data_IF_729608648472
#
_entry.id   IF_729608648472
#
_cell.length_a   1.000
_cell.length_b   1.000
_cell.length_c   1.000
_cell.angle_alpha   90.00
_cell.angle_beta   90.00
_cell.angle_gamma   90.00
#
_symmetry.space_group_name_H-M   'P 1'
#
loop_
_entity.id
_entity.type
_entity.pdbx_description
1 polymer ?
#
# COMPACT_ATOMS: atom_id res chain seq x y z
N UNK A 1 -5.45 -3.26 -21.84
CA UNK A 1 -6.35 -2.67 -21.02
C UNK A 1 -5.94 -1.35 -21.04
N UNK A 2 -7.25 -0.81 -20.32
CA UNK A 2 -7.65 0.57 -20.05
C UNK A 2 -6.76 1.46 -18.99
N UNK A 3 -5.69 2.69 -19.91
CA UNK A 3 -4.44 3.44 -19.26
C UNK A 3 -5.68 4.64 -18.32
N UNK A 4 -6.73 4.34 -18.58
CA UNK A 4 -7.59 5.27 -17.60
C UNK A 4 -7.58 4.73 -16.14
N UNK A 5 -7.72 5.79 -15.00
CA UNK A 5 -8.26 5.27 -13.78
C UNK A 5 -9.11 4.60 -13.43
N UNK A 6 -10.75 5.08 -13.98
CA UNK A 6 -11.56 4.36 -14.05
C UNK A 6 -11.00 3.17 -14.19
N UNK A 7 -10.74 2.59 -15.30
CA UNK A 7 -10.51 0.95 -16.23
C UNK A 7 -9.52 0.21 -15.15
N UNK A 8 -8.37 1.26 -13.84
CA UNK A 8 -8.24 0.92 -13.03
C UNK A 8 -8.63 0.14 -11.71
N UNK A 9 -9.55 1.32 -11.45
CA UNK A 9 -10.61 1.27 -10.45
C UNK A 9 -11.69 0.13 -10.45
N UNK A 10 -12.06 0.04 -11.83
CA UNK A 10 -13.15 -0.98 -12.19
C UNK A 10 -12.22 -2.54 -12.00
N UNK A 11 -10.92 -2.81 -12.51
CA UNK A 11 -10.36 -4.03 -11.88
C UNK A 11 -9.82 -4.34 -10.48
N UNK A 12 -9.23 -3.19 -9.71
CA UNK A 12 -9.53 -3.08 -8.39
C UNK A 12 -10.96 -3.62 -7.80
N UNK A 13 -11.57 -3.29 -8.07
CA UNK A 13 -13.06 -3.76 -7.52
C UNK A 13 -13.17 -5.19 -7.96
N UNK A 14 -13.07 -5.66 -9.46
CA UNK A 14 -13.96 -6.56 -9.67
C UNK A 14 -12.90 -7.97 -9.52
N UNK A 15 -11.76 -7.52 -9.29
CA UNK A 15 -10.42 -8.61 -9.42
C UNK A 15 -9.87 -8.81 -8.15
N UNK A 16 -9.45 -7.68 -7.51
CA UNK A 16 -8.41 -7.34 -6.41
C UNK A 16 -9.25 -7.38 -5.37
N UNK A 17 -11.10 -6.81 -5.03
CA UNK A 17 -11.13 -6.97 -3.41
C UNK A 17 -11.38 -7.63 -2.94
N UNK A 18 -11.55 -8.90 -2.93
CA UNK A 18 -10.34 -9.98 -1.80
C UNK A 18 -9.37 -10.07 -1.35
N UNK A 19 -8.71 -9.15 -1.52
CA UNK A 19 -7.19 -9.10 -1.45
C UNK A 19 -7.31 -8.44 0.03
N UNK A 20 -7.86 -6.73 -0.29
CA UNK A 20 -8.04 -6.16 0.45
C UNK A 20 -8.18 -6.20 2.07
N UNK A 21 -9.35 -7.21 2.14
CA UNK A 21 -9.57 -7.36 3.59
C UNK A 21 -8.52 -8.22 4.27
N UNK A 22 -8.18 -9.15 3.51
CA UNK A 22 -7.33 -10.08 4.07
C UNK A 22 -5.70 -9.32 4.60
N UNK A 23 -5.10 -8.70 3.54
CA UNK A 23 -4.25 -7.92 3.79
C UNK A 23 -4.53 -6.71 4.75
N UNK A 24 -5.51 -6.28 5.24
CA UNK A 24 -5.66 -5.46 6.18
C UNK A 24 -5.42 -6.06 7.78
N UNK A 25 -5.65 -7.41 7.46
CA UNK A 25 -6.18 -8.10 8.81
C UNK A 25 -4.69 -8.34 9.10
N UNK A 26 -4.16 -8.55 8.16
CA UNK A 26 -2.37 -9.28 8.48
C UNK A 26 -1.56 -8.04 8.54
N UNK A 27 -2.00 -6.52 8.30
CA UNK A 27 -1.31 -5.51 8.49
C UNK A 27 -1.22 -5.37 9.86
N UNK A 28 -2.55 -5.17 10.27
CA UNK A 28 -2.76 -4.70 11.57
C UNK A 28 -2.91 -5.68 12.58
N UNK A 29 -2.47 -7.25 12.30
CA UNK A 29 -2.14 -8.44 13.15
C UNK A 29 -0.47 -8.25 13.17
N UNK A 30 -0.10 -7.93 12.10
CA UNK A 30 1.54 -7.93 12.44
C UNK A 30 2.02 -6.37 13.12
N UNK A 31 1.42 -5.47 13.25
CA UNK A 31 1.69 -3.95 13.57
C UNK A 31 1.25 -4.48 15.26
N UNK A 32 0.12 -4.71 15.68
CA UNK A 32 -1.05 -4.55 16.65
C UNK A 32 -1.10 -3.21 16.96
N UNK A 33 -1.61 -2.57 15.93
CA UNK A 33 -1.92 -1.55 15.71
C UNK A 33 -3.24 -1.32 15.55
N UNK A 34 -4.31 -0.56 16.43
CA UNK A 34 -5.81 -0.76 15.99
C UNK A 34 -6.38 0.28 16.24
N UNK A 35 -5.84 1.38 16.51
CA UNK A 35 -6.28 2.55 16.51
C UNK A 35 -5.19 3.76 16.73
N UNK A 36 -5.79 4.87 16.15
CA UNK A 36 -5.13 6.41 15.54
C UNK A 36 -4.75 6.36 14.21
N UNK A 37 -4.13 7.08 14.01
CA UNK A 37 -4.10 8.13 12.06
C UNK A 37 -3.00 6.43 11.51
N UNK A 38 -3.79 6.63 10.57
CA UNK A 38 -3.21 5.50 9.03
C UNK A 38 -3.10 6.04 7.89
N UNK A 39 -2.30 5.49 7.09
CA UNK A 39 -1.67 6.51 5.81
C UNK A 39 -1.95 4.77 4.96
N UNK A 40 -2.90 5.01 3.89
CA UNK A 40 -2.84 4.27 2.87
C UNK A 40 -1.91 4.77 1.64
N UNK A 41 -0.32 4.60 1.27
CA UNK A 41 0.11 5.15 0.40
C UNK A 41 0.35 4.77 -1.37
N UNK A 42 -0.03 5.45 -1.96
CA UNK A 42 -0.70 5.16 -3.31
C UNK A 42 -1.66 4.35 -3.16
N UNK A 43 -2.64 4.76 -2.52
CA UNK A 43 -4.54 4.14 -2.50
C UNK A 43 -4.88 3.89 -3.52
N UNK A 44 -4.83 4.56 -4.53
CA UNK A 44 -5.38 4.28 -5.93
C UNK A 44 -7.07 4.67 -5.28
N UNK A 45 -7.90 3.68 -5.61
CA UNK A 45 -9.21 4.02 -5.49
C UNK A 45 -10.00 4.09 -4.18
N UNK A 46 -9.11 3.75 -3.19
CA UNK A 46 -9.15 3.70 -1.27
C UNK A 46 -9.25 2.63 -1.10
N UNK A 47 -9.53 1.12 -1.79
CA UNK A 47 -10.40 0.35 -1.17
C UNK A 47 -9.27 -0.70 -0.45
N UNK A 48 -8.17 -0.53 -0.01
CA UNK A 48 -7.31 -0.92 1.25
C UNK A 48 -7.39 -0.05 2.84
N UNK A 49 -7.38 1.75 2.18
CA UNK A 49 -7.73 2.63 3.11
C UNK A 49 -9.35 2.39 3.81
N UNK A 50 -10.24 1.83 2.92
CA UNK A 50 -11.54 1.66 3.21
C UNK A 50 -11.43 0.24 3.77
N UNK A 51 -10.80 -0.68 3.38
CA UNK A 51 -10.28 -2.29 4.75
C UNK A 51 -9.91 -1.97 5.90
N UNK A 52 -8.74 -1.25 6.18
CA UNK A 52 -8.57 -0.46 6.73
C UNK A 52 -9.66 -0.03 8.34
N UNK A 53 -10.40 0.68 7.45
CA UNK A 53 -11.36 1.47 8.78
C UNK A 53 -12.28 0.43 8.85
N UNK A 54 -12.86 -0.35 8.35
CA UNK A 54 -13.54 -1.27 8.25
C UNK A 54 -13.02 -2.57 9.51
N UNK A 55 -11.51 -3.36 9.45
CA UNK A 55 -11.48 -4.02 10.62
C UNK A 55 -10.54 -3.18 11.48
N UNK A 56 -10.63 -2.12 12.31
CA UNK A 56 -9.61 -1.41 13.19
C UNK A 56 -10.82 0.08 13.15
N UNK A 57 -10.02 0.45 14.97
CA UNK A 57 -10.84 2.29 15.06
C UNK A 57 -9.56 3.33 14.00
N UNK A 58 -8.71 2.83 13.74
CA UNK A 58 -8.10 4.01 12.38
C UNK A 58 -8.88 5.07 11.52
N UNK A 59 -8.45 6.11 12.06
CA UNK A 59 -8.64 6.95 10.87
C UNK A 59 -7.58 6.91 9.81
N UNK A 60 -7.94 6.98 8.29
CA UNK A 60 -7.20 6.54 7.40
C UNK A 60 -7.17 7.62 6.61
N UNK A 61 -5.75 8.08 5.75
CA UNK A 61 -5.33 8.95 4.87
C UNK A 61 -5.08 8.16 3.93
N UNK A 62 -5.81 8.00 2.87
CA UNK A 62 -5.93 7.58 1.57
C UNK A 62 -4.97 8.49 0.82
N UNK A 63 -3.49 8.49 0.70
CA UNK A 63 -2.94 9.14 -0.20
C UNK A 63 -2.15 8.68 -1.43
N UNK A 64 -2.66 9.56 -2.75
CA UNK A 64 -2.06 9.14 -3.95
C UNK A 64 -1.42 10.16 -4.35
N UNK A 65 -0.84 10.06 -5.31
CA UNK A 65 0.20 11.58 -6.35
C UNK A 65 -1.55 11.43 -7.73
N UNK A 66 -1.58 10.90 -8.23
CA UNK A 66 -2.65 10.76 -9.27
C UNK A 66 -4.09 11.67 -8.88
N UNK A 67 -4.31 12.93 -9.08
CA UNK A 67 -5.32 13.52 -8.78
C UNK A 67 -6.79 12.74 -9.13
N UNK A 68 -6.47 12.15 -10.49
CA UNK A 68 -7.81 11.15 -10.85
C UNK A 68 -8.15 9.99 -9.70
N UNK A 69 -7.05 9.66 -9.26
CA UNK A 69 -7.21 8.54 -8.27
C UNK A 69 -7.92 8.74 -6.73
N UNK A 70 -7.60 10.40 -6.34
CA UNK A 70 -7.88 10.70 -5.52
C UNK A 70 -9.86 11.59 -5.24
N UNK A 71 -9.64 11.55 -6.61
CA UNK A 71 -11.43 11.72 -6.77
C UNK A 71 -12.43 10.69 -6.84
N UNK A 72 -11.73 9.29 -7.46
CA UNK A 72 -12.54 7.75 -7.02
C UNK A 72 -12.20 7.60 -5.60
N UNK A 73 -10.84 7.76 -5.31
CA UNK A 73 -11.11 7.29 -3.72
C UNK A 73 -12.13 8.52 -2.62
N UNK A 74 -12.50 9.71 -2.87
CA UNK A 74 -13.64 10.46 -2.33
C UNK A 74 -14.85 9.73 -2.83
N UNK A 75 -15.58 9.47 -3.71
CA UNK A 75 -16.73 8.33 -3.66
C UNK A 75 -16.47 7.03 -2.59
N UNK A 76 -15.61 6.34 -2.83
CA UNK A 76 -14.73 5.30 -1.77
C UNK A 76 -15.10 5.50 -0.46
N UNK A 77 -14.39 6.66 -0.15
CA UNK A 77 -14.70 7.57 1.40
C UNK A 77 -15.85 7.93 1.75
N UNK A 78 -16.76 7.80 1.46
CA UNK A 78 -18.54 8.62 1.12
C UNK A 78 -18.76 7.40 1.75
N UNK A 79 -19.08 6.39 2.10
CA UNK A 79 -19.77 5.54 2.92
C UNK A 79 -18.19 5.68 4.72
N UNK A 80 -17.63 5.87 4.53
CA UNK A 80 -16.69 5.94 6.26
C UNK A 80 -16.27 6.93 6.40
N UNK A 81 -17.39 8.54 6.57
CA UNK A 81 -17.61 9.45 6.99
C UNK A 81 -16.10 9.83 7.36
N UNK A 82 -16.18 10.39 8.59
CA UNK A 82 -14.53 11.18 8.84
C UNK A 82 -13.56 10.49 9.34
N UNK A 83 -13.86 9.06 8.89
CA UNK A 83 -13.07 7.88 9.11
C UNK A 83 -11.53 7.94 7.95
N UNK A 84 -12.09 7.84 6.91
CA UNK A 84 -11.18 8.02 5.49
C UNK A 84 -11.27 9.49 4.69
N UNK A 85 -9.96 9.95 4.47
CA UNK A 85 -9.82 11.40 3.95
C UNK A 85 -8.64 11.01 2.89
N UNK A 86 -9.06 11.16 1.48
CA UNK A 86 -8.32 11.16 0.27
C UNK A 86 -7.49 12.32 0.13
N UNK A 87 -6.46 12.28 0.02
CA UNK A 87 -5.49 13.26 0.05
C UNK A 87 -4.67 12.93 -1.71
N UNK A 88 -4.34 14.43 -1.92
CA UNK A 88 -3.41 14.11 -3.06
C UNK A 88 -1.49 14.23 -2.49
N UNK A 89 -1.16 13.63 -2.72
CA UNK A 89 0.66 13.58 -2.77
C UNK A 89 1.38 12.90 -2.76
N UNK A 90 2.68 13.14 -2.71
CA UNK A 90 3.94 12.17 -3.26
C UNK A 90 4.48 11.51 -2.14
N UNK A 91 4.66 10.32 -2.13
CA UNK A 91 5.83 9.40 -1.08
C UNK A 91 6.64 10.19 -0.32
N UNK A 92 7.26 10.62 -1.51
CA UNK A 92 8.82 10.88 -1.36
C UNK A 92 8.76 12.63 -0.38
N UNK A 93 7.52 13.37 -0.63
CA UNK A 93 7.21 14.47 0.06
C UNK A 93 6.13 14.57 0.45
N UNK A 94 5.36 13.77 1.92
CA UNK A 94 3.88 13.79 2.08
C UNK A 94 3.49 15.33 2.58
N UNK A 95 2.11 15.65 2.14
CA UNK A 95 2.11 16.66 2.95
C UNK A 95 1.14 16.39 4.40
N UNK A 96 2.18 15.69 5.42
CA UNK A 96 1.75 15.08 6.90
C UNK A 96 2.53 15.64 7.76
N UNK A 97 2.12 15.98 8.72
CA UNK A 97 3.14 16.46 9.63
C UNK A 97 4.26 15.36 10.47
N UNK A 98 5.40 15.76 10.86
CA UNK A 98 6.25 14.23 11.44
C UNK A 98 5.49 13.41 12.51
N UNK A 99 5.92 12.44 12.67
CA UNK A 99 5.47 12.15 14.20
C UNK A 99 4.07 11.94 14.65
N UNK A 100 3.07 12.15 13.55
CA UNK A 100 1.74 11.85 13.55
C UNK A 100 0.83 10.14 13.42
N UNK A 101 1.59 9.70 12.03
CA UNK A 101 1.25 8.30 12.00
C UNK A 101 1.37 7.28 12.87
N UNK A 102 0.06 6.32 13.31
CA UNK A 102 0.48 5.23 14.29
C UNK A 102 0.97 4.15 12.72
N UNK A 103 0.24 3.55 12.00
CA UNK A 103 0.31 2.68 10.94
C UNK A 103 0.67 3.69 9.39
N UNK A 104 1.39 2.92 8.99
CA UNK A 104 1.40 3.17 7.40
C UNK A 104 1.50 2.23 6.65
N UNK A 105 0.82 1.71 5.61
CA UNK A 105 0.54 1.02 4.83
C UNK A 105 0.83 1.19 2.91
N UNK A 106 1.15 0.55 2.36
CA UNK A 106 1.26 0.27 1.19
C UNK A 106 1.33 -0.98 0.07
N UNK A 107 -0.15 -1.16 -1.12
CA UNK A 107 -0.08 -2.60 -1.56
C UNK A 107 -0.11 -1.97 -3.10
N UNK A 108 1.53 -2.46 -3.56
CA UNK A 108 1.51 -2.61 -4.96
C UNK A 108 1.95 -1.41 -5.74
N UNK A 109 2.13 0.02 -4.78
CA UNK A 109 3.01 1.24 -5.38
C UNK A 109 4.41 1.14 -5.02
N UNK A 110 4.83 0.80 -4.43
CA UNK A 110 6.56 0.43 -3.96
C UNK A 110 7.16 0.22 -5.56
N UNK A 111 6.56 -0.48 -6.26
CA UNK A 111 6.85 -0.23 -7.78
C UNK A 111 7.45 1.06 -8.81
N UNK A 112 6.57 1.85 -8.14
CA UNK A 112 6.80 2.77 -9.14
C UNK A 112 7.32 3.80 -8.32
N UNK A 113 7.82 3.61 -7.16
CA UNK A 113 8.43 4.79 -6.63
C UNK A 113 10.14 5.24 -7.30
N UNK A 114 10.34 6.32 -7.11
CA UNK A 114 11.86 6.65 -8.41
C UNK A 114 12.40 6.63 -7.48
N UNK A 115 12.52 7.48 -6.09
CA UNK A 115 13.60 7.20 -4.97
C UNK A 115 13.13 6.39 -4.08
N UNK A 116 12.88 4.99 -3.72
CA UNK A 116 12.55 4.47 -2.54
C UNK A 116 13.45 4.87 -1.51
N UNK A 117 14.96 4.59 -1.17
CA UNK A 117 15.83 5.46 0.25
C UNK A 117 15.03 6.50 0.68
N UNK A 118 14.32 7.44 -0.32
CA UNK A 118 14.14 8.78 0.16
C UNK A 118 12.34 8.68 0.35
N UNK A 119 11.46 7.38 -0.28
CA UNK A 119 10.46 7.44 0.23
C UNK A 119 10.11 6.50 1.84
N UNK A 120 11.51 5.57 1.96
CA UNK A 120 11.52 5.11 3.70
C UNK A 120 11.59 6.18 4.32
N UNK A 121 12.65 7.13 4.64
CA UNK A 121 12.95 8.23 4.95
C UNK A 121 11.82 9.01 5.52
N UNK A 122 10.97 9.56 4.33
CA UNK A 122 9.87 10.27 4.86
C UNK A 122 8.63 9.45 5.41
N UNK A 123 8.64 8.04 4.80
CA UNK A 123 7.32 7.45 6.33
C UNK A 123 8.01 6.89 7.44
N UNK A 124 9.55 7.04 7.51
CA UNK A 124 10.27 7.00 9.04
C UNK A 124 9.35 8.50 9.70
N UNK A 125 9.94 9.73 9.09
CA UNK A 125 9.38 10.67 9.31
C UNK A 125 8.30 10.81 10.10
N UNK A 126 7.49 10.15 9.19
CA UNK A 126 5.40 10.52 9.56
C UNK A 126 5.08 9.68 10.47
N UNK A 127 5.81 8.21 10.49
CA UNK A 127 5.76 7.73 11.50
C UNK A 127 5.74 8.40 12.95
N UNK A 128 4.93 8.24 13.98
CA UNK A 128 5.03 8.49 15.50
C UNK A 128 6.14 7.29 16.17
N UNK A 129 6.62 7.56 16.94
CA UNK A 129 7.16 7.20 18.15
C UNK A 129 6.32 5.78 18.57
N UNK A 130 6.58 4.47 18.20
CA UNK A 130 5.94 3.29 18.75
C UNK A 130 5.05 2.88 17.01
N UNK A 131 5.20 3.69 16.35
CA UNK A 131 4.89 3.60 15.29
C UNK A 131 5.21 2.44 14.17
N UNK A 132 4.51 2.02 13.19
CA UNK A 132 4.74 0.72 12.13
C UNK A 132 4.65 1.25 10.74
N UNK A 133 5.76 0.64 9.51
CA UNK A 133 4.86 0.54 8.01
C UNK A 133 4.73 -0.85 7.40
N UNK A 134 4.10 -0.83 6.69
CA UNK A 134 3.73 -1.60 5.93
C UNK A 134 3.73 -1.89 4.44
N UNK A 135 5.51 -1.88 3.52
CA UNK A 135 4.47 -1.08 2.15
C UNK A 135 5.25 -2.36 1.86
N UNK A 136 4.81 -2.43 0.45
CA UNK A 136 4.86 -3.82 -0.53
C UNK A 136 3.82 -4.36 -1.74
N UNK A 137 4.06 -5.48 -1.63
CA UNK A 137 2.92 -5.93 -2.75
C UNK A 137 3.23 -7.42 -2.81
N UNK A 138 1.40 -7.83 -1.96
CA UNK A 138 1.20 -9.14 -1.64
C UNK A 138 -0.35 -9.40 -2.08
N UNK A 139 -0.69 -10.54 -1.76
CA UNK A 139 -1.96 -10.76 -2.57
C UNK A 139 -2.80 -11.61 -1.46
N UNK A 140 -2.14 -11.36 -0.57
CA UNK A 140 -2.75 -12.20 0.93
C UNK A 140 -2.39 -13.66 1.37
N UNK A 141 -3.24 -14.59 0.32
CA UNK A 141 -2.90 -15.56 0.72
C UNK A 141 -2.31 -16.38 -0.81
N UNK A 142 -1.50 -17.33 -0.70
CA UNK A 142 -1.46 -18.16 -2.14
C UNK A 142 -2.47 -18.24 -2.82
N UNK A 143 -3.77 -18.94 -2.33
CA UNK A 143 -4.75 -19.03 -3.20
C UNK A 143 -5.19 -17.90 -3.90
N UNK A 144 -5.40 -16.83 -2.95
CA UNK A 144 -5.99 -15.52 -3.76
C UNK A 144 -4.96 -15.07 -4.94
N UNK A 145 -3.71 -14.98 -4.76
CA UNK A 145 -2.32 -14.98 -5.65
C UNK A 145 -3.27 -15.73 -7.27
N UNK A 146 -3.13 -17.28 -6.35
CA UNK A 146 -3.74 -18.19 -8.03
C UNK A 146 -5.13 -17.66 -8.23
N UNK A 147 -6.11 -17.19 -8.09
CA UNK A 147 -7.36 -17.09 -8.56
C UNK A 147 -7.35 -16.00 -9.11
N UNK A 148 -6.71 -14.54 -8.40
CA UNK A 148 -6.26 -13.19 -9.09
C UNK A 148 -5.78 -13.42 -10.55
N UNK A 149 -4.24 -14.37 -10.59
CA UNK A 149 -3.41 -14.41 -11.88
C UNK A 149 -4.34 -15.49 -13.01
N UNK A 150 -5.66 -16.11 -12.32
CA UNK A 150 -5.93 -16.64 -13.27
C UNK A 150 -6.93 -15.83 -13.95
N UNK A 151 -7.62 -15.17 -13.44
CA UNK A 151 -8.48 -14.36 -13.94
C UNK A 151 -7.92 -13.21 -14.70
N UNK A 152 -6.88 -12.56 -13.98
CA UNK A 152 -6.00 -11.57 -14.77
C UNK A 152 -5.32 -11.78 -15.88
N UNK A 153 -5.61 -13.31 -16.48
CA UNK A 153 -4.55 -13.94 -17.78
C UNK A 153 -5.63 -14.03 -18.47
N UNK A 154 -6.95 -14.52 -18.07
CA UNK A 154 -8.13 -14.36 -19.24
C UNK A 154 -8.23 -12.85 -19.42
N UNK A 155 -8.38 -11.49 -18.85
CA UNK A 155 -8.75 -10.34 -19.53
C UNK A 155 -7.12 -9.54 -19.59
N UNK A 156 -5.89 -10.19 -19.94
CA UNK A 156 -4.73 -9.57 -20.13
C UNK A 156 -3.62 -11.15 -20.28
N UNK A 157 -3.41 -11.21 -22.18
CA UNK A 157 -2.92 -12.59 -21.90
C UNK A 157 -1.31 -12.12 -21.56
N UNK A 158 -0.73 -10.56 -21.20
CA UNK A 158 0.65 -10.35 -21.30
C UNK A 158 0.70 -10.20 -19.69
N UNK A 159 0.17 -10.65 -18.41
CA UNK A 159 -0.14 -10.23 -17.53
C UNK A 159 0.93 -10.70 -16.80
N UNK A 160 1.59 -11.93 -16.86
CA UNK A 160 2.58 -12.61 -16.09
C UNK A 160 3.98 -11.92 -16.12
N UNK A 161 4.23 -11.65 -17.95
CA UNK A 161 5.20 -10.15 -18.18
C UNK A 161 4.96 -9.29 -17.61
N UNK A 162 3.81 -8.66 -17.27
CA UNK A 162 3.47 -7.24 -16.87
C UNK A 162 3.67 -6.93 -15.45
N UNK A 163 3.53 -8.80 -14.84
CA UNK A 163 4.00 -8.52 -13.39
C UNK A 163 5.19 -8.80 -13.19
N UNK A 164 6.06 -9.30 -14.65
CA UNK A 164 7.22 -9.58 -13.92
C UNK A 164 8.49 -8.40 -14.02
N UNK A 165 7.96 -7.75 -15.39
CA UNK A 165 8.80 -6.28 -15.22
C UNK A 165 8.44 -5.18 -14.25
N UNK A 166 7.33 -5.00 -13.68
CA UNK A 166 6.94 -4.58 -12.49
C UNK A 166 7.80 -4.46 -11.35
N UNK A 167 7.53 -5.89 -10.97
CA UNK A 167 8.12 -6.74 -9.80
C UNK A 167 9.60 -6.66 -9.60
N UNK A 168 10.33 -6.89 -10.69
CA UNK A 168 11.65 -6.80 -11.38
C UNK A 168 12.59 -5.52 -10.91
N UNK A 169 11.43 -4.57 -10.70
CA UNK A 169 12.52 -3.76 -9.96
C UNK A 169 12.18 -3.21 -8.64
N UNK A 170 11.74 -4.14 -7.73
CA UNK A 170 11.81 -4.46 -6.41
C UNK A 170 11.94 -6.05 -5.89
N UNK A 171 13.10 -6.12 -6.19
CA UNK A 171 13.55 -7.26 -5.38
C UNK A 171 14.20 -7.40 -4.14
N UNK A 172 13.71 -8.53 -3.46
CA UNK A 172 14.33 -8.79 -1.76
C UNK A 172 15.73 -7.98 -1.74
N UNK A 173 16.80 -8.30 -2.40
CA UNK A 173 18.06 -8.02 -2.75
C UNK A 173 18.06 -6.40 -2.25
N UNK A 174 17.15 -5.58 -3.88
CA UNK A 174 17.52 -4.58 -4.23
C UNK A 174 16.48 -3.66 -3.00
N UNK A 175 15.99 -4.34 -2.06
CA UNK A 175 15.38 -3.29 -1.02
C UNK A 175 15.95 -3.56 -0.18
N UNK A 176 16.72 -4.60 0.12
CA UNK A 176 17.48 -4.51 1.50
C UNK A 176 18.86 -3.71 1.27
N UNK A 177 19.54 -3.22 0.07
CA UNK A 177 19.93 -2.31 -0.10
C UNK A 177 19.62 -0.89 -0.08
N UNK A 178 18.75 -0.60 -0.62
CA UNK A 178 18.03 0.33 -0.54
C UNK A 178 17.25 0.92 1.01
N UNK A 179 16.85 0.28 1.78
CA UNK A 179 16.92 0.18 3.12
C UNK A 179 18.00 0.31 4.11
N UNK A 180 19.66 -0.10 3.32
CA UNK A 180 20.50 0.39 4.44
C UNK A 180 20.70 1.57 3.50
N UNK A 181 20.70 2.53 2.39
CA UNK A 181 21.02 3.48 1.73
C UNK A 181 19.94 4.58 2.12
N UNK A 182 18.85 4.26 2.75
CA UNK A 182 17.72 4.77 3.29
C UNK A 182 18.43 5.33 5.00
N UNK A 183 18.96 4.57 5.91
CA UNK A 183 19.76 4.69 6.97
C UNK A 183 18.35 5.01 7.86
N UNK A 184 17.59 4.28 7.78
CA UNK A 184 16.41 3.54 8.32
C UNK A 184 16.62 2.45 9.00
N UNK A 185 16.92 2.94 10.77
CA UNK A 185 17.49 1.54 11.24
C UNK A 185 16.32 0.55 11.75
N UNK A 186 15.70 0.41 11.85
CA UNK A 186 14.37 -0.31 12.58
C UNK A 186 13.71 -1.14 11.55
N UNK A 187 14.33 -1.72 10.12
CA UNK A 187 13.78 -1.90 9.03
C UNK A 187 14.39 -3.28 8.50
N UNK A 188 12.70 -3.93 7.76
CA UNK A 188 13.57 -5.16 7.06
C UNK A 188 12.61 -5.30 5.74
N UNK A 189 13.12 -6.33 5.06
CA UNK A 189 12.34 -7.15 4.11
C UNK A 189 11.82 -8.34 4.85
N UNK A 190 10.25 -8.82 4.28
CA UNK A 190 10.02 -9.74 4.87
C UNK A 190 9.13 -10.25 3.83
N UNK A 191 9.62 -11.33 3.38
CA UNK A 191 8.98 -12.26 2.43
C UNK A 191 7.72 -13.25 2.75
N UNK A 192 6.75 -13.28 2.22
CA UNK A 192 5.42 -14.48 2.39
C UNK A 192 5.90 -15.18 1.39
N UNK A 193 4.37 -15.74 1.50
CA UNK A 193 4.42 -17.20 -0.23
C UNK A 193 3.49 -16.39 -0.80
N UNK A 194 2.46 -15.22 -0.43
CA UNK A 194 1.98 -14.04 -1.77
C UNK A 194 2.37 -12.61 -2.18
N UNK A 195 3.49 -12.49 -1.59
CA UNK A 195 4.70 -11.63 -1.81
C UNK A 195 5.01 -10.97 -0.98
N UNK A 196 5.63 -10.03 -1.05
CA UNK A 196 6.91 -9.05 0.17
C UNK A 196 6.45 -8.06 0.45
N UNK A 197 7.03 -7.60 1.54
CA UNK A 197 6.96 -6.24 2.38
C UNK A 197 8.28 -5.96 2.96
N UNK A 198 8.20 -4.40 2.67
CA UNK A 198 9.34 -3.58 3.52
C UNK A 198 8.48 -3.39 4.94
N UNK A 199 9.00 -3.67 6.33
CA UNK A 199 8.67 -3.52 7.30
C UNK A 199 9.73 -1.95 8.08
N UNK A 200 8.83 -1.39 8.67
CA UNK A 200 9.68 -0.24 8.94
C UNK A 200 9.14 -0.22 10.49
N UNK A 201 9.92 0.31 11.93
CA UNK A 201 9.31 0.73 13.11
C UNK A 201 10.15 1.86 13.26
N UNK A 202 9.53 2.46 14.03
CA UNK A 202 10.04 3.85 14.90
C UNK A 202 9.95 3.93 16.43
N UNK A 203 10.72 3.43 16.77
CA UNK A 203 11.24 3.84 18.29
C UNK A 203 11.15 5.02 19.00
#
# INVERSE_FOLDING_TARGET
>A
MTKSAEGFARIAREVFAPVYPVIAEQVLAWSGIQSGLALDIGSGPGFFAAALVEKSELSVIALDADPAMARIAQKTAADYRDRMIPVIGDVHCMPIRDGVASLIASRGSIYFWEDRPQAFREIERVLRPGGAAFVGGSFGTAALRNDIFREMRLRNPDWDRDVARRSGGATPDLLRRELVASGVAHSRVREEEAGLWVEIRKT
#
